data_IF_283293785574
#
_entry.id   IF_283293785574
#
_cell.length_a   1.000
_cell.length_b   1.000
_cell.length_c   1.000
_cell.angle_alpha   90.00
_cell.angle_beta   90.00
_cell.angle_gamma   90.00
#
_symmetry.space_group_name_H-M   'P 1'
#
loop_
_entity.id
_entity.type
_entity.pdbx_description
1 polymer ?
#
# COMPACT_ATOMS: atom_id res chain seq x y z
N UNK A 1 -22.41 -0.72 3.71
CA UNK A 1 -21.41 -1.70 3.44
C UNK A 1 -20.83 -0.70 1.77
N UNK A 2 -19.35 -0.97 1.80
CA UNK A 2 -18.84 -0.16 0.40
C UNK A 2 -19.01 -1.45 -0.75
N UNK A 3 -20.29 -0.76 -1.78
CA UNK A 3 -20.03 -1.28 -2.94
C UNK A 3 -20.26 -0.01 -4.01
N UNK A 4 -19.45 0.02 -5.14
CA UNK A 4 -19.52 1.56 -5.57
C UNK A 4 -18.93 0.69 -7.28
N UNK A 5 -19.91 1.74 -7.94
CA UNK A 5 -19.51 1.12 -9.42
C UNK A 5 -19.50 2.31 -10.41
N UNK A 6 -18.22 1.82 -11.13
CA UNK A 6 -17.60 3.32 -11.89
C UNK A 6 -17.47 2.50 -13.21
N UNK A 7 -18.11 2.62 -14.33
CA UNK A 7 -17.96 2.05 -15.92
C UNK A 7 -18.02 0.42 -15.80
N UNK A 8 -16.73 -0.43 -15.87
CA UNK A 8 -17.27 -1.56 -16.20
C UNK A 8 -16.97 -2.36 -14.63
N UNK A 9 -16.52 -1.44 -13.54
CA UNK A 9 -16.14 -2.17 -12.56
C UNK A 9 -16.72 -1.64 -11.25
N UNK A 10 -17.22 -3.07 -10.49
CA UNK A 10 -17.47 -2.73 -9.46
C UNK A 10 -16.47 -3.29 -8.31
N UNK A 11 -16.66 -1.99 -7.14
CA UNK A 11 -15.59 -2.51 -5.92
C UNK A 11 -16.50 -2.89 -4.89
N UNK A 12 -16.24 -3.58 -4.10
CA UNK A 12 -16.68 -4.28 -2.61
C UNK A 12 -16.22 -4.97 -1.79
N UNK A 13 -16.28 -4.68 -0.49
CA UNK A 13 -16.27 -5.94 0.79
C UNK A 13 -16.32 -7.29 0.49
N UNK A 14 -15.30 -8.35 0.79
CA UNK A 14 -16.01 -9.61 0.94
C UNK A 14 -16.91 -9.78 1.56
N UNK A 15 -17.88 -10.76 1.30
CA UNK A 15 -18.96 -10.86 2.75
C UNK A 15 -18.87 -12.58 2.84
N UNK A 16 -18.48 -12.69 1.85
CA UNK A 16 -18.55 -14.79 1.99
C UNK A 16 -17.08 -14.67 2.24
N UNK A 17 -16.97 -16.92 3.11
CA UNK A 17 -15.85 -17.25 2.81
C UNK A 17 -15.47 -17.47 1.56
N UNK A 18 -16.15 -17.75 0.53
CA UNK A 18 -16.03 -17.91 -0.76
C UNK A 18 -15.34 -16.49 -1.83
N UNK A 19 -15.78 -15.53 -1.37
CA UNK A 19 -15.25 -13.99 -1.84
C UNK A 19 -13.67 -13.95 -0.99
N UNK A 20 -13.17 -14.18 0.46
CA UNK A 20 -12.26 -14.35 0.60
C UNK A 20 -11.30 -15.31 -0.22
N UNK A 21 -11.59 -16.22 -0.28
CA UNK A 21 -11.29 -17.25 -0.99
C UNK A 21 -10.71 -16.76 -3.07
N UNK A 22 -11.86 -15.97 -3.06
CA UNK A 22 -11.56 -15.63 -4.89
C UNK A 22 -10.33 -14.30 -4.36
N UNK A 23 -9.93 -13.37 -3.24
CA UNK A 23 -9.11 -12.84 -3.44
C UNK A 23 -7.64 -13.26 -3.32
N UNK A 24 -7.61 -14.21 -1.91
CA UNK A 24 -6.50 -15.12 -1.95
C UNK A 24 -6.28 -15.82 -3.33
N UNK A 25 -7.04 -16.35 -4.14
CA UNK A 25 -6.37 -16.74 -5.51
C UNK A 25 -5.52 -15.88 -6.16
N UNK A 26 -6.38 -15.05 -6.42
CA UNK A 26 -6.03 -13.43 -7.29
C UNK A 26 -4.17 -13.22 -6.54
N UNK A 27 -4.66 -13.00 -5.41
CA UNK A 27 -3.03 -12.47 -4.47
C UNK A 27 -2.19 -13.71 -5.08
N UNK A 28 -2.01 -15.15 -4.96
CA UNK A 28 -1.58 -15.83 -5.62
C UNK A 28 -0.67 -15.81 -6.90
N UNK A 29 -1.96 -15.79 -7.80
CA UNK A 29 -1.45 -15.64 -9.20
C UNK A 29 -0.86 -14.47 -9.38
N UNK A 30 -0.81 -13.37 -8.45
CA UNK A 30 -0.21 -12.60 -8.73
C UNK A 30 1.37 -11.93 -8.14
N UNK A 31 1.16 -12.91 -7.13
CA UNK A 31 2.45 -12.78 -6.36
C UNK A 31 3.48 -14.25 -5.94
N UNK A 32 2.94 -14.94 -6.64
CA UNK A 32 3.59 -16.83 -6.58
C UNK A 32 3.41 -17.18 -8.11
N UNK A 33 2.05 -16.45 -8.60
CA UNK A 33 2.06 -17.27 -10.10
C UNK A 33 1.46 -18.53 -10.02
N UNK A 34 0.46 -18.76 -10.73
CA UNK A 34 -0.15 -19.95 -10.74
C UNK A 34 -1.05 -20.48 -10.25
N UNK A 35 -1.61 -21.22 -9.95
CA UNK A 35 -2.85 -21.63 -8.99
C UNK A 35 -2.50 -21.64 -7.97
N UNK A 36 -3.36 -21.34 -6.57
CA UNK A 36 -2.73 -21.53 -5.22
C UNK A 36 -3.77 -20.88 -4.56
N UNK A 37 -3.08 -20.41 -3.34
CA UNK A 37 -4.23 -19.61 -2.15
C UNK A 37 -2.69 -18.95 -1.27
N UNK A 38 -3.03 -17.65 -1.69
CA UNK A 38 -1.93 -16.94 -0.48
C UNK A 38 -2.71 -16.18 0.50
N UNK A 39 -2.90 -17.17 1.76
CA UNK A 39 -2.92 -16.91 2.85
C UNK A 39 -2.09 -16.65 4.41
N UNK A 40 -2.47 -15.81 5.35
CA UNK A 40 -1.74 -15.49 6.39
C UNK A 40 -2.57 -15.28 7.56
N UNK A 41 -2.02 -15.23 8.96
CA UNK A 41 -3.00 -14.59 9.84
C UNK A 41 -3.26 -13.67 10.06
N UNK A 42 -3.33 -12.38 9.17
CA UNK A 42 -3.73 -11.14 9.41
C UNK A 42 -5.01 -11.29 8.52
N UNK A 43 -5.40 -11.92 7.79
CA UNK A 43 -6.84 -12.49 6.53
C UNK A 43 -8.09 -12.42 7.19
N UNK A 44 -8.22 -12.95 8.81
CA UNK A 44 -9.02 -13.15 9.90
C UNK A 44 -9.60 -11.92 10.16
N UNK A 45 -8.54 -10.79 10.35
CA UNK A 45 -8.74 -9.38 10.70
C UNK A 45 -9.06 -8.32 9.99
N UNK A 46 -8.26 -8.48 8.70
CA UNK A 46 -8.40 -7.54 7.57
C UNK A 46 -9.50 -7.78 6.95
N UNK A 47 -10.29 -6.30 6.31
CA UNK A 47 -11.60 -6.35 5.35
C UNK A 47 -10.71 -6.33 4.06
N UNK A 48 -11.29 -7.35 3.45
CA UNK A 48 -10.87 -7.53 2.24
C UNK A 48 -11.85 -6.71 1.11
N UNK A 49 -11.16 -6.49 0.33
CA UNK A 49 -11.86 -5.61 -0.65
C UNK A 49 -11.59 -6.28 -2.28
N UNK A 50 -12.78 -6.54 -2.84
CA UNK A 50 -12.69 -7.39 -4.61
C UNK A 50 -13.14 -5.66 -5.41
N UNK A 51 -12.45 -5.76 -6.57
CA UNK A 51 -13.09 -4.85 -7.46
C UNK A 51 -13.10 -6.31 -9.02
N UNK A 52 -14.09 -6.26 -8.92
CA UNK A 52 -14.70 -7.26 -10.05
C UNK A 52 -15.57 -6.16 -11.26
N UNK A 53 -14.64 -7.37 -12.74
CA UNK A 53 -15.63 -6.51 -13.66
C UNK A 53 -17.00 -6.87 -14.04
N UNK A 54 -17.60 -6.59 -15.34
CA UNK A 54 -18.90 -6.58 -15.83
C UNK A 54 -19.07 -8.03 -15.63
N UNK A 55 -18.30 -9.07 -15.30
CA UNK A 55 -18.96 -10.72 -15.62
C UNK A 55 -18.66 -10.76 -13.82
N UNK A 56 -18.25 -10.27 -13.30
CA UNK A 56 -18.41 -10.60 -11.41
C UNK A 56 -16.76 -11.51 -11.77
N UNK A 57 -15.70 -11.00 -12.31
CA UNK A 57 -14.60 -11.88 -11.93
C UNK A 57 -13.60 -10.75 -11.43
N UNK A 58 -13.06 -11.28 -10.47
CA UNK A 58 -12.22 -9.93 -9.98
C UNK A 58 -10.72 -10.02 -10.17
N UNK A 59 -11.04 -8.73 -10.62
CA UNK A 59 -9.62 -7.86 -11.42
C UNK A 59 -8.57 -7.29 -10.71
N UNK A 60 -8.93 -7.02 -9.01
CA UNK A 60 -8.23 -6.42 -8.38
C UNK A 60 -8.60 -7.12 -6.93
N UNK A 61 -7.89 -7.07 -6.42
CA UNK A 61 -7.86 -6.99 -5.00
C UNK A 61 -6.88 -6.36 -3.12
N UNK A 62 -7.16 -6.03 -2.39
CA UNK A 62 -7.11 -5.37 -1.35
C UNK A 62 -6.89 -5.58 0.09
N UNK A 63 -6.21 -5.56 0.83
CA UNK A 63 -6.83 -5.80 2.14
C UNK A 63 -6.65 -4.22 3.24
N UNK A 64 -7.76 -4.33 4.07
CA UNK A 64 -7.32 -3.07 4.83
C UNK A 64 -7.44 -3.64 6.23
N UNK A 65 -6.33 -3.68 7.46
CA UNK A 65 -6.85 -3.99 8.64
C UNK A 65 -6.90 -2.88 9.41
N UNK A 66 -8.09 -2.64 9.86
CA UNK A 66 -8.19 -1.07 10.93
C UNK A 66 -7.55 -1.24 11.84
N UNK A 67 -6.85 0.03 11.94
CA UNK A 67 -6.59 0.25 13.79
C UNK A 67 -7.13 1.18 14.60
N UNK A 68 -7.74 1.23 16.17
CA UNK A 68 -8.64 2.32 16.63
C UNK A 68 -7.42 3.32 16.54
N UNK A 69 -6.68 3.08 16.64
CA UNK A 69 -4.80 4.20 16.91
C UNK A 69 -3.88 3.90 16.69
N UNK A 70 -2.67 4.25 17.02
CA UNK A 70 -1.25 4.33 17.03
C UNK A 70 -1.49 3.00 18.40
N UNK A 71 -2.16 2.77 19.01
CA UNK A 71 -1.72 1.80 20.21
C UNK A 71 -2.05 0.43 19.58
N UNK A 72 -2.64 0.21 18.55
CA UNK A 72 -2.75 -0.82 18.19
C UNK A 72 -1.49 -1.42 16.98
N UNK A 73 -0.90 -0.55 16.54
CA UNK A 73 0.15 -0.62 15.41
C UNK A 73 1.18 -1.73 15.35
N UNK A 74 1.35 -2.49 16.68
CA UNK A 74 2.00 -3.84 16.62
C UNK A 74 1.32 -4.59 15.93
N UNK A 75 -0.16 -4.76 16.05
CA UNK A 75 -1.13 -5.90 15.22
C UNK A 75 -0.85 -5.94 13.92
N UNK A 76 0.03 -4.90 13.13
CA UNK A 76 -0.05 -4.73 11.94
C UNK A 76 0.90 -5.34 11.00
N UNK A 77 1.27 -6.03 9.77
CA UNK A 77 1.84 -6.84 8.92
C UNK A 77 3.51 -6.39 9.33
N UNK A 78 3.08 -4.66 8.84
CA UNK A 78 4.31 -3.74 8.45
C UNK A 78 5.24 -4.07 10.19
N UNK A 79 4.58 -4.02 11.26
CA UNK A 79 4.99 -3.85 12.52
C UNK A 79 5.90 -5.48 13.01
N UNK A 80 5.83 -6.43 11.76
CA UNK A 80 7.00 -7.35 11.85
C UNK A 80 8.19 -7.10 11.02
N UNK A 81 8.20 -6.17 10.77
CA UNK A 81 9.56 -5.41 9.69
C UNK A 81 10.00 -4.32 10.08
N UNK A 82 8.95 -3.44 10.58
CA UNK A 82 9.82 -1.76 11.14
C UNK A 82 9.39 -2.09 12.63
N UNK A 83 10.37 -1.20 13.32
CA UNK A 83 9.73 -0.33 14.55
C UNK A 83 9.30 0.66 14.43
N UNK A 84 7.78 0.31 14.85
CA UNK A 84 6.57 1.54 14.83
C UNK A 84 6.09 2.20 15.73
N UNK A 85 7.36 2.08 16.88
CA UNK A 85 6.99 2.70 18.36
C UNK A 85 6.49 3.95 17.94
N UNK A 86 7.28 4.89 17.05
CA UNK A 86 6.89 6.35 16.83
C UNK A 86 5.73 6.33 16.68
N UNK A 87 5.04 5.92 15.70
CA UNK A 87 3.26 5.65 15.76
C UNK A 87 2.51 5.50 16.61
N UNK A 88 2.78 4.92 17.84
CA UNK A 88 2.00 4.49 18.82
C UNK A 88 1.25 5.81 19.63
N UNK A 89 1.59 6.68 19.58
CA UNK A 89 1.32 7.86 19.89
C UNK A 89 0.17 8.45 19.12
N UNK A 90 0.03 7.94 17.86
CA UNK A 90 -1.47 8.48 16.96
C UNK A 90 -2.47 8.40 17.12
N UNK A 91 -3.40 9.27 17.54
CA UNK A 91 -4.29 9.59 17.85
C UNK A 91 -5.89 9.26 17.24
N UNK A 92 -5.75 8.91 16.32
CA UNK A 92 -6.64 9.08 15.18
C UNK A 92 -6.60 7.32 14.93
N UNK A 93 -7.87 7.29 14.12
CA UNK A 93 -7.81 5.67 13.28
C UNK A 93 -7.06 5.60 12.23
N UNK A 94 -6.59 4.48 12.38
CA UNK A 94 -5.38 4.13 11.06
C UNK A 94 -5.62 2.94 10.29
N UNK A 95 -5.42 2.90 9.15
CA UNK A 95 -5.71 1.71 8.20
C UNK A 95 -4.65 0.98 7.68
N UNK A 96 -4.13 0.14 7.61
CA UNK A 96 -3.01 -0.65 7.00
C UNK A 96 -3.34 -0.97 5.81
N UNK A 97 -3.12 -0.64 4.45
CA UNK A 97 -3.24 -1.18 3.10
C UNK A 97 -2.30 -2.22 2.97
N UNK A 98 -2.81 -2.95 2.84
CA UNK A 98 -1.82 -4.84 2.06
C UNK A 98 -2.47 -5.23 0.82
N UNK A 99 -1.23 -6.08 0.63
CA UNK A 99 -1.45 -6.84 -0.54
C UNK A 99 -2.57 -6.97 -1.99
N UNK A 100 -2.59 -5.43 -2.42
CA UNK A 100 -2.68 -4.89 -3.54
C UNK A 100 -2.08 -5.19 -4.63
N UNK A 101 -3.16 -6.31 -5.27
CA UNK A 101 -2.64 -6.77 -6.68
C UNK A 101 -4.09 -6.67 -7.85
N UNK A 102 -3.26 -6.27 -8.94
CA UNK A 102 -4.33 -6.38 -9.97
C UNK A 102 -3.90 -7.24 -10.63
N UNK A 103 -4.52 -8.16 -11.57
CA UNK A 103 -5.04 -9.47 -12.19
C UNK A 103 -3.84 -8.68 -13.46
N UNK A 104 -2.50 -10.23 -13.70
CA UNK A 104 -1.72 -9.33 -14.36
C UNK A 104 -1.89 -9.18 -15.78
N UNK A 105 -2.86 -10.48 -16.47
CA UNK A 105 -4.08 -10.23 -17.44
C UNK A 105 -4.76 -8.18 -17.73
N UNK A 106 -4.66 -7.33 -16.62
CA UNK A 106 -5.50 -6.38 -16.57
C UNK A 106 -4.52 -5.74 -16.23
N UNK A 107 -4.80 -4.18 -17.94
CA UNK A 107 -3.80 -2.86 -17.78
C UNK A 107 -4.71 -1.97 -17.78
N UNK A 108 -5.95 -1.97 -17.44
CA UNK A 108 -6.92 -0.45 -17.40
C UNK A 108 -6.68 0.13 -16.48
N UNK A 109 -6.29 1.33 -16.40
CA UNK A 109 -6.15 2.22 -15.39
C UNK A 109 -7.11 2.41 -14.66
N UNK A 110 -7.97 1.90 -15.19
CA UNK A 110 -9.51 2.72 -14.13
C UNK A 110 -10.04 1.83 -12.75
N UNK A 111 -9.21 0.53 -13.31
CA UNK A 111 -9.21 -0.34 -12.24
C UNK A 111 -8.51 -0.10 -10.59
N UNK A 112 -7.53 0.62 -10.98
CA UNK A 112 -6.38 1.40 -9.99
C UNK A 112 -7.67 2.80 -9.46
N UNK A 113 -8.35 3.56 -10.43
CA UNK A 113 -9.29 5.03 -9.91
C UNK A 113 -10.50 4.52 -9.43
N UNK A 114 -11.36 2.90 -9.48
CA UNK A 114 -12.05 2.86 -8.73
C UNK A 114 -11.42 2.18 -7.30
N UNK A 115 -10.67 1.46 -6.91
CA UNK A 115 -9.74 0.87 -6.11
C UNK A 115 -9.32 2.23 -4.89
N UNK A 116 -9.16 3.31 -5.19
CA UNK A 116 -8.96 4.73 -4.74
C UNK A 116 -10.03 5.26 -4.26
N UNK A 117 -11.16 5.37 -5.29
CA UNK A 117 -12.95 5.53 -4.81
C UNK A 117 -13.04 5.18 -3.52
N UNK A 118 -12.38 3.72 -3.57
CA UNK A 118 -13.20 2.78 -2.73
C UNK A 118 -12.46 2.64 -1.59
N UNK A 119 -11.05 3.41 -1.22
CA UNK A 119 -10.52 3.45 -0.52
C UNK A 119 -10.82 4.74 0.93
N UNK A 120 -11.01 5.80 -0.51
CA UNK A 120 -11.48 7.11 0.08
C UNK A 120 -13.03 7.26 0.43
N UNK A 121 -13.71 6.49 0.03
CA UNK A 121 -15.08 6.14 0.57
C UNK A 121 -14.85 5.77 2.31
N UNK A 122 -14.03 4.27 2.42
CA UNK A 122 -14.10 3.88 3.39
C UNK A 122 -12.87 4.47 4.48
N UNK A 123 -12.24 5.26 3.83
CA UNK A 123 -11.56 6.86 4.65
C UNK A 123 -12.21 7.60 5.15
N UNK A 124 -13.24 8.03 4.72
CA UNK A 124 -14.48 9.51 5.46
C UNK A 124 -15.13 8.72 5.84
N UNK A 125 -15.93 7.29 5.76
CA UNK A 125 -16.97 6.58 6.05
C UNK A 125 -16.20 6.02 7.82
N UNK A 126 -15.04 6.24 7.88
CA UNK A 126 -14.59 5.54 9.47
C UNK A 126 -13.86 7.00 9.94
N UNK A 127 -13.71 7.82 9.79
CA UNK A 127 -12.39 8.92 9.82
C UNK A 127 -11.07 8.20 9.86
N UNK A 128 -10.64 7.47 9.50
CA UNK A 128 -8.89 7.01 8.93
C UNK A 128 -8.06 8.43 9.25
N UNK A 129 -7.17 8.27 10.05
CA UNK A 129 -6.27 9.69 10.19
C UNK A 129 -5.08 9.75 9.17
N UNK A 130 -4.52 8.05 9.39
CA UNK A 130 -3.39 7.78 8.53
C UNK A 130 -3.81 6.50 7.91
N UNK A 131 -3.83 6.51 6.22
CA UNK A 131 -3.25 5.03 5.65
C UNK A 131 -2.01 4.80 5.76
N UNK A 132 -1.57 3.39 5.99
CA UNK A 132 0.27 3.11 5.78
C UNK A 132 0.04 1.61 5.46
N UNK A 133 1.39 1.27 5.48
CA UNK A 133 1.61 -0.22 4.56
C UNK A 133 2.92 -0.64 4.03
N UNK A 134 3.30 -1.38 3.21
CA UNK A 134 4.61 -1.53 3.37
C UNK A 134 4.15 -1.69 1.27
N UNK A 135 4.99 -0.78 0.51
CA UNK A 135 5.28 -0.44 -0.82
C UNK A 135 6.63 -1.01 -1.60
N UNK A 136 6.28 -2.14 -2.39
CA UNK A 136 7.47 -3.06 -2.83
C UNK A 136 7.82 -3.42 -3.89
N UNK A 137 9.20 -3.01 -4.31
CA UNK A 137 10.22 -3.09 -5.57
C UNK A 137 10.21 -4.37 -6.01
N UNK A 138 10.01 -5.04 -6.71
CA UNK A 138 10.38 -6.03 -7.40
C UNK A 138 11.64 -6.89 -7.03
N UNK A 139 11.95 -7.40 -6.67
CA UNK A 139 13.31 -8.71 -6.58
C UNK A 139 13.99 -7.97 -5.31
N UNK A 140 15.17 -8.56 -4.83
CA UNK A 140 15.63 -8.39 -3.76
C UNK A 140 17.24 -7.94 -3.85
N UNK A 141 17.22 -6.90 -4.78
CA UNK A 141 18.45 -6.11 -5.56
C UNK A 141 18.12 -4.76 -5.72
N UNK A 142 19.10 -4.05 -4.86
CA UNK A 142 18.75 -2.36 -5.28
C UNK A 142 19.08 -1.62 -6.14
N UNK A 143 20.29 -2.08 -6.88
CA UNK A 143 21.01 -1.83 -8.23
C UNK A 143 20.04 -1.07 -9.04
N UNK A 144 18.51 -1.61 -9.72
CA UNK A 144 17.74 -1.59 -10.19
C UNK A 144 16.79 -0.04 -10.07
N UNK A 145 16.90 0.01 -8.41
CA UNK A 145 16.35 0.93 -7.93
C UNK A 145 16.59 1.99 -7.19
N UNK A 146 18.32 2.15 -7.38
CA UNK A 146 19.06 3.68 -6.48
C UNK A 146 18.42 4.61 -6.78
N UNK A 147 18.01 5.13 -8.37
CA UNK A 147 17.17 6.95 -8.73
C UNK A 147 16.26 6.71 -7.93
N UNK A 148 14.92 5.71 -7.85
CA UNK A 148 13.74 5.87 -6.94
C UNK A 148 13.94 5.68 -5.61
N UNK A 149 15.28 5.10 -4.93
CA UNK A 149 15.52 5.44 -3.97
C UNK A 149 15.86 6.75 -3.62
N UNK A 150 17.03 7.00 -4.16
CA UNK A 150 17.49 8.22 -4.10
C UNK A 150 16.71 9.56 -4.36
N UNK A 151 15.38 9.61 -5.06
CA UNK A 151 14.08 10.21 -5.02
C UNK A 151 13.30 10.01 -3.58
N UNK A 152 13.58 9.09 -2.99
CA UNK A 152 12.83 9.17 -1.46
C UNK A 152 13.57 9.59 -0.54
N UNK A 153 15.06 9.31 -0.39
CA UNK A 153 15.67 9.88 0.26
C UNK A 153 15.44 11.69 -0.12
N UNK A 154 16.01 11.88 -1.17
CA UNK A 154 15.48 13.58 -1.72
C UNK A 154 13.56 14.58 -0.55
N UNK A 155 12.69 13.60 -0.90
CA UNK A 155 11.86 14.36 -1.36
C UNK A 155 10.62 13.79 -0.23
N UNK A 156 10.90 12.21 0.47
CA UNK A 156 9.71 11.53 0.86
C UNK A 156 10.38 11.09 1.88
N UNK A 157 11.04 11.07 2.57
CA UNK A 157 11.47 10.64 3.72
C UNK A 157 10.35 11.04 5.07
N UNK A 158 10.42 10.19 6.16
CA UNK A 158 9.02 10.34 7.32
C UNK A 158 9.51 11.23 7.72
N UNK A 159 8.54 12.03 8.43
CA UNK A 159 8.54 13.40 9.33
C UNK A 159 9.44 12.70 10.38
N UNK A 160 10.30 13.36 11.02
CA UNK A 160 10.78 12.96 12.36
C UNK A 160 10.10 12.13 13.48
N UNK A 161 8.97 12.62 13.74
CA UNK A 161 7.70 12.00 14.69
C UNK A 161 7.56 11.20 14.24
N UNK A 162 7.79 10.33 13.03
CA UNK A 162 6.87 9.14 12.43
C UNK A 162 8.05 8.31 12.20
N UNK A 163 9.07 8.53 11.89
CA UNK A 163 9.91 7.64 11.37
C UNK A 163 10.64 6.41 12.13
N UNK A 164 9.75 5.40 10.78
CA UNK A 164 9.86 3.77 11.77
C UNK A 164 11.29 3.48 11.33
N UNK A 165 11.87 2.74 12.78
CA UNK A 165 13.30 2.40 12.78
C UNK A 165 13.31 1.15 12.33
N UNK A 166 14.70 0.64 12.08
CA UNK A 166 14.93 -0.85 11.87
C UNK A 166 14.61 -1.78 12.72
N UNK A 167 13.55 -3.21 11.98
CA UNK A 167 13.54 -4.35 13.08
C UNK A 167 13.87 -5.50 12.56
N UNK A 168 13.60 -5.52 10.92
CA UNK A 168 13.98 -6.39 10.33
C UNK A 168 15.65 -6.73 10.33
N UNK A 169 15.88 -8.17 9.57
CA UNK A 169 17.06 -8.20 10.34
C UNK A 169 18.45 -7.71 8.74
N UNK A 170 17.53 -7.84 7.64
CA UNK A 170 17.91 -7.40 6.53
C UNK A 170 17.44 -6.42 5.88
N UNK A 171 18.46 -4.77 5.45
CA UNK A 171 17.86 -4.01 4.89
C UNK A 171 19.06 -3.28 4.06
N UNK A 172 18.07 -2.44 3.16
CA UNK A 172 18.79 -1.19 2.40
C UNK A 172 18.64 0.32 2.83
N UNK A 173 19.43 0.27 3.68
CA UNK A 173 19.78 1.57 4.15
C UNK A 173 19.76 2.50 3.26
N UNK A 174 18.98 3.29 2.46
CA UNK A 174 19.30 3.80 1.00
C UNK A 174 19.50 5.17 1.46
N UNK A 175 18.81 5.58 2.65
CA UNK A 175 18.88 7.35 2.75
C UNK A 175 20.95 7.75 3.31
N UNK A 176 21.29 6.33 3.98
CA UNK A 176 23.05 6.38 3.95
C UNK A 176 23.41 6.40 2.92
N UNK A 177 23.30 5.16 2.47
CA UNK A 177 24.00 4.42 1.36
C UNK A 177 24.36 5.27 0.13
N UNK A 178 23.23 5.81 0.17
CA UNK A 178 22.65 7.46 -1.22
C UNK A 178 22.76 8.68 -1.28
N UNK A 179 23.37 8.96 0.35
CA UNK A 179 23.31 10.48 0.59
C UNK A 179 24.03 10.95 -0.32
N UNK A 180 25.17 10.97 -0.89
CA UNK A 180 25.95 11.76 -2.08
C UNK A 180 25.33 11.70 -3.22
N UNK A 181 24.33 10.62 -3.48
CA UNK A 181 23.81 10.37 -5.16
C UNK A 181 22.43 11.25 -5.12
N UNK A 182 22.79 11.73 -6.42
CA UNK A 182 21.36 12.90 -6.91
C UNK A 182 20.51 11.86 -7.59
N UNK A 183 18.97 11.71 -8.26
CA UNK A 183 18.01 11.46 -8.46
C UNK A 183 18.19 11.73 -9.69
N UNK A 184 18.46 10.76 -10.74
CA UNK A 184 18.03 10.94 -12.17
C UNK A 184 15.95 10.52 -12.17
N UNK A 185 15.59 12.01 -12.45
CA UNK A 185 13.85 11.86 -12.22
C UNK A 185 13.17 11.54 -12.99
N UNK A 186 13.97 11.03 -14.17
CA UNK A 186 12.90 10.00 -15.51
C UNK A 186 13.51 8.51 -15.06
N UNK A 187 14.50 8.02 -14.41
CA UNK A 187 14.36 7.14 -14.34
C UNK A 187 14.00 6.46 -12.71
N UNK A 188 13.78 7.56 -12.32
CA UNK A 188 13.16 6.90 -10.49
C UNK A 188 11.87 6.81 -11.08
N UNK A 189 11.09 8.16 -11.81
CA UNK A 189 9.91 7.86 -12.18
C UNK A 189 9.53 6.62 -12.56
N UNK A 190 10.24 5.70 -13.53
CA UNK A 190 9.75 4.71 -14.17
C UNK A 190 10.09 3.25 -13.33
N UNK A 191 11.14 3.53 -12.67
CA UNK A 191 11.06 2.39 -11.52
C UNK A 191 10.69 2.69 -9.98
N UNK A 192 9.80 3.32 -9.85
CA UNK A 192 8.75 3.64 -8.82
C UNK A 192 7.76 2.93 -8.87
N UNK A 193 7.35 1.92 -7.79
CA UNK A 193 5.95 1.71 -8.24
C UNK A 193 4.80 2.04 -8.21
N UNK A 194 3.47 1.98 -8.83
CA UNK A 194 2.87 3.12 -9.51
C UNK A 194 1.51 3.19 -7.76
N UNK A 195 1.68 1.90 -7.58
CA UNK A 195 1.01 2.68 -5.74
C UNK A 195 1.72 3.65 -5.01
N UNK A 196 2.67 3.29 -4.81
CA UNK A 196 3.76 3.97 -4.24
C UNK A 196 3.40 5.74 -4.54
N UNK A 197 4.20 5.65 -6.11
CA UNK A 197 3.73 6.79 -6.83
C UNK A 197 2.36 7.66 -6.06
N UNK A 198 1.38 6.93 -6.19
CA UNK A 198 0.01 8.03 -5.84
C UNK A 198 0.27 8.17 -4.12
N UNK A 199 0.55 7.49 -3.19
CA UNK A 199 0.95 7.67 -1.95
C UNK A 199 2.15 8.87 -2.16
N UNK A 200 2.60 8.90 -2.63
CA UNK A 200 4.18 10.30 -2.77
C UNK A 200 3.21 11.74 -3.30
N UNK A 201 2.29 11.52 -4.47
CA UNK A 201 1.48 12.61 -4.82
C UNK A 201 0.29 13.45 -3.92
N UNK A 202 0.16 12.65 -2.58
CA UNK A 202 -0.97 12.63 -2.14
C UNK A 202 -0.20 13.31 -0.61
N UNK A 203 1.10 13.44 -0.57
CA UNK A 203 2.08 13.77 0.08
C UNK A 203 2.57 12.55 1.50
N UNK A 204 2.49 11.31 0.90
CA UNK A 204 2.81 10.16 1.22
C UNK A 204 4.45 10.20 1.28
N UNK A 205 5.00 9.83 2.68
CA UNK A 205 5.89 9.33 3.27
C UNK A 205 6.58 7.79 3.84
N UNK A 206 8.11 7.68 3.07
CA UNK A 206 8.60 6.87 3.50
C UNK A 206 9.62 6.56 4.61
N UNK A 207 9.62 4.96 5.05
CA UNK A 207 10.93 4.93 5.59
C UNK A 207 12.71 4.89 4.90
N UNK A 208 13.45 5.10 5.88
CA UNK A 208 14.98 5.63 5.28
C UNK A 208 15.65 4.11 4.67
N UNK A 209 15.25 3.18 4.86
CA UNK A 209 15.83 1.89 4.54
C UNK A 209 14.03 1.13 3.77
N UNK A 210 14.92 -0.03 2.59
CA UNK A 210 14.19 -1.25 2.41
C UNK A 210 14.30 -2.09 2.89
N UNK A 211 13.66 -2.82 2.99
CA UNK A 211 13.44 -4.35 4.12
C UNK A 211 14.17 -5.40 2.80
N UNK A 212 14.43 -6.41 2.50
CA UNK A 212 14.83 -6.98 1.94
C UNK A 212 13.83 -8.20 2.43
N UNK A 213 12.85 -9.06 1.33
CA UNK A 213 11.56 -9.74 1.83
C UNK A 213 12.05 -10.67 0.31
N UNK A 214 12.78 -11.65 1.11
CA UNK A 214 13.41 -13.29 0.38
C UNK A 214 12.26 -13.77 -0.03
N UNK A 215 10.85 -14.40 0.87
CA UNK A 215 9.75 -14.70 0.41
C UNK A 215 9.50 -14.51 -0.75
N UNK A 216 8.85 -12.82 -0.69
CA UNK A 216 8.17 -12.78 -1.55
C UNK A 216 8.51 -12.27 -2.69
N UNK A 217 10.36 -11.80 -2.76
CA UNK A 217 11.22 -11.93 -3.88
C UNK A 217 11.32 -10.02 -4.30
N UNK A 218 10.76 -9.25 -3.37
CA UNK A 218 10.83 -7.98 -2.85
C UNK A 218 11.94 -7.06 -1.81
N UNK A 219 12.04 -5.91 -2.35
CA UNK A 219 12.76 -5.14 -1.85
C UNK A 219 11.21 -3.69 -1.28
N UNK A 220 10.71 -4.04 0.30
CA UNK A 220 9.67 -2.96 0.31
C UNK A 220 10.16 -1.73 1.18
N UNK A 221 9.42 -1.13 1.54
CA UNK A 221 9.55 0.16 2.31
C UNK A 221 8.53 0.53 3.03
N UNK A 222 8.36 0.95 4.42
CA UNK A 222 7.38 1.52 4.80
C UNK A 222 6.71 2.56 4.13
N UNK A 223 5.55 2.72 4.04
CA UNK A 223 4.85 4.24 3.76
C UNK A 223 3.68 4.26 4.30
N UNK A 224 3.85 5.40 4.68
CA UNK A 224 2.61 6.07 5.41
C UNK A 224 1.53 7.52 4.94
N UNK A 225 0.80 7.65 5.17
CA UNK A 225 -0.08 8.58 4.45
C UNK A 225 -0.95 9.42 5.84
N UNK A 226 -0.40 10.52 5.86
CA UNK A 226 -1.44 11.51 7.01
C UNK A 226 -2.71 11.92 6.03
N UNK A 227 -4.20 11.76 6.34
CA UNK A 227 -4.85 11.94 5.70
C UNK A 227 -4.93 13.49 5.38
N UNK A 228 -4.70 14.34 6.43
CA UNK A 228 -4.94 16.11 7.06
C UNK A 228 -3.97 16.13 5.82
N UNK A 229 -2.82 15.82 5.90
CA UNK A 229 -1.55 15.73 4.65
C UNK A 229 -1.95 16.24 3.01
N UNK A 230 -3.05 15.37 2.87
CA UNK A 230 -3.58 15.23 1.30
C UNK A 230 -3.82 16.69 0.89
N UNK A 231 -3.43 17.26 -0.17
CA UNK A 231 -3.74 18.60 -0.62
C UNK A 231 -5.09 18.54 -1.23
N UNK A 232 -5.65 19.74 -0.74
CA UNK A 232 -7.12 19.51 -0.90
C UNK A 232 -7.51 19.32 -1.90
N UNK A 233 -7.08 19.95 -3.38
CA UNK A 233 -7.65 19.41 -4.68
C UNK A 233 -7.22 18.30 -4.90
N UNK A 234 -6.34 17.18 -4.29
CA UNK A 234 -6.23 15.88 -4.85
C UNK A 234 -7.35 15.42 -3.86
N UNK A 235 -7.78 15.38 -2.93
CA UNK A 235 -8.62 14.90 -1.72
C UNK A 235 -9.77 15.41 -2.23
N UNK A 236 -9.68 15.94 -2.75
CA UNK A 236 -11.70 16.41 -4.42
C UNK A 236 -11.75 15.71 -4.69
N UNK A 237 -10.41 15.79 -5.90
CA UNK A 237 -10.28 14.55 -6.93
C UNK A 237 -10.61 13.22 -6.68
N UNK A 238 -10.35 12.89 -5.25
CA UNK A 238 -10.37 11.84 -4.76
C UNK A 238 -12.22 11.11 -4.68
N UNK A 239 -12.69 12.51 -3.86
CA UNK A 239 -14.12 12.29 -3.59
C UNK A 239 -14.95 11.93 -4.49
N UNK A 240 -14.86 12.66 -5.92
CA UNK A 240 -15.32 12.83 -7.12
C UNK A 240 -15.17 11.47 -7.38
N UNK A 241 -14.27 10.78 -7.46
CA UNK A 241 -14.67 9.07 -7.62
C UNK A 241 -15.13 8.54 -6.84
N UNK A 242 -15.32 8.89 -5.62
CA UNK A 242 -16.01 7.72 -3.98
C UNK A 242 -17.76 7.99 -4.45
N UNK A 243 -17.87 8.81 -5.22
CA UNK A 243 -19.54 9.44 -5.76
C UNK A 243 -19.40 10.54 -4.61
#
# INVERSE_FOLDING_TARGET
MLTMTKGRYTARFAETPGDVMAAQSLRHLCFRGGPGLDVDDFDTDCRHVLIEDAGGSPVCCFRLLPLRSGGEIGRSYSAQYYDLTALECFDKPMAELGRFCIHPGHGDPDILRIAWGALTRYVDDTGVGMLFGCSSFKGVKAAPYLDAFAKLKADHLAPHRWGPRIKAPRVYRFAHRLAQREPDAKRAALSMPPLLRTYLLMGGWVSDHAVVDDDMNTLHVFTGLEIGAIPPARARALRLVAG
#
